data_IF_030878068685
#
_entry.id   IF_030878068685
#
_cell.length_a   1.000
_cell.length_b   1.000
_cell.length_c   1.000
_cell.angle_alpha   90.00
_cell.angle_beta   90.00
_cell.angle_gamma   90.00
#
_symmetry.space_group_name_H-M   'P 1'
#
loop_
_entity.id
_entity.type
_entity.pdbx_description
1 polymer ?
#
# COMPACT_ATOMS: atom_id res chain seq x y z
N UNK A 1 -11.49 -25.22 -86.46
CA UNK A 1 -11.61 -24.61 -85.29
C UNK A 1 -10.82 -25.17 -84.25
N UNK A 2 -10.08 -24.02 -84.20
CA UNK A 2 -9.37 -24.26 -82.67
C UNK A 2 -10.39 -24.59 -81.53
N UNK A 3 -9.91 -25.11 -80.41
CA UNK A 3 -10.31 -24.56 -78.86
C UNK A 3 -9.97 -24.65 -78.01
N UNK A 4 -9.59 -23.65 -77.76
CA UNK A 4 -9.15 -23.01 -76.47
C UNK A 4 -9.75 -23.43 -75.28
N UNK A 5 -8.72 -24.07 -74.05
CA UNK A 5 -9.47 -23.95 -72.81
C UNK A 5 -8.99 -23.02 -72.37
N UNK A 6 -9.58 -23.03 -70.76
CA UNK A 6 -9.75 -21.71 -70.31
C UNK A 6 -8.79 -21.49 -68.90
N UNK A 7 -7.36 -21.06 -68.71
CA UNK A 7 -6.98 -20.94 -67.86
C UNK A 7 -7.28 -20.67 -66.20
N UNK A 8 -7.01 -21.69 -65.13
CA UNK A 8 -7.32 -21.90 -63.93
C UNK A 8 -7.37 -20.73 -63.35
N UNK A 9 -8.10 -19.98 -62.98
CA UNK A 9 -7.98 -18.88 -61.94
C UNK A 9 -7.87 -19.63 -60.33
N UNK A 10 -7.46 -20.37 -60.30
CA UNK A 10 -7.51 -21.08 -58.82
C UNK A 10 -6.20 -21.20 -57.80
N UNK A 11 -4.98 -20.37 -58.40
CA UNK A 11 -3.74 -19.96 -57.70
C UNK A 11 -3.30 -18.88 -56.83
N UNK A 12 -4.16 -17.55 -56.93
CA UNK A 12 -4.57 -16.04 -56.30
C UNK A 12 -5.17 -16.37 -55.03
N UNK A 13 -5.80 -17.13 -55.07
CA UNK A 13 -6.75 -17.44 -53.71
C UNK A 13 -6.09 -18.08 -52.24
N UNK A 14 -4.96 -18.59 -52.53
CA UNK A 14 -4.24 -19.17 -51.23
C UNK A 14 -3.20 -18.25 -50.95
N UNK A 15 -2.53 -17.34 -51.88
CA UNK A 15 -0.99 -16.70 -51.19
C UNK A 15 -1.96 -15.42 -50.58
N UNK A 16 -3.16 -15.10 -50.95
CA UNK A 16 -3.93 -13.89 -50.31
C UNK A 16 -4.32 -14.04 -48.67
N UNK A 17 -4.74 -14.94 -48.92
CA UNK A 17 -5.33 -15.92 -47.42
C UNK A 17 -4.02 -16.04 -46.32
N UNK A 18 -3.29 -16.85 -46.65
CA UNK A 18 -1.59 -16.56 -45.86
C UNK A 18 -1.33 -15.24 -45.51
N UNK A 19 -1.08 -14.42 -46.46
CA UNK A 19 -0.66 -13.38 -46.11
C UNK A 19 -1.33 -12.34 -44.99
N UNK A 20 -2.91 -12.98 -45.32
CA UNK A 20 -3.87 -11.85 -44.07
C UNK A 20 -3.79 -12.70 -42.81
N UNK A 21 -3.26 -14.20 -43.02
CA UNK A 21 -3.24 -14.89 -41.70
C UNK A 21 -2.05 -14.54 -41.28
N UNK A 22 -0.81 -14.11 -41.57
CA UNK A 22 0.83 -13.87 -41.24
C UNK A 22 0.22 -12.15 -41.01
N UNK A 23 -0.40 -11.31 -41.04
CA UNK A 23 -0.59 -9.74 -40.98
C UNK A 23 -1.70 -9.90 -39.91
N UNK A 24 -2.42 -10.76 -39.54
CA UNK A 24 -3.28 -11.18 -38.76
C UNK A 24 -2.44 -11.43 -37.40
N UNK A 25 -1.69 -12.80 -37.33
CA UNK A 25 -0.78 -13.28 -36.33
C UNK A 25 0.25 -11.85 -35.97
N UNK A 26 0.78 -10.96 -36.87
CA UNK A 26 1.95 -9.75 -36.23
C UNK A 26 0.79 -9.00 -35.89
N UNK A 27 -0.53 -8.67 -36.15
CA UNK A 27 -1.08 -7.69 -35.21
C UNK A 27 -1.22 -7.78 -33.86
N UNK A 28 -1.73 -9.45 -34.04
CA UNK A 28 -2.13 -10.03 -32.91
C UNK A 28 -0.67 -10.03 -31.73
N UNK A 29 0.48 -10.21 -32.04
CA UNK A 29 1.45 -10.14 -31.48
C UNK A 29 1.77 -8.96 -31.27
N UNK A 30 1.95 -7.88 -31.94
CA UNK A 30 2.12 -5.99 -31.75
C UNK A 30 0.94 -5.62 -31.07
N UNK A 31 -0.33 -6.68 -30.36
CA UNK A 31 -1.19 -6.41 -29.49
C UNK A 31 -1.15 -6.54 -28.18
N UNK A 32 -0.11 -7.94 -27.69
CA UNK A 32 0.20 -8.24 -26.69
C UNK A 32 1.39 -7.69 -26.01
N UNK A 33 2.44 -7.40 -27.29
CA UNK A 33 3.56 -6.78 -27.20
C UNK A 33 2.98 -5.22 -26.19
N UNK A 34 2.21 -4.72 -27.00
CA UNK A 34 1.73 -3.50 -26.02
C UNK A 34 1.55 -3.49 -24.70
N UNK A 35 0.39 -4.74 -24.39
CA UNK A 35 -0.17 -5.28 -23.38
C UNK A 35 0.64 -5.61 -22.60
N UNK A 36 1.48 -6.19 -22.49
CA UNK A 36 2.59 -6.59 -21.81
C UNK A 36 3.68 -5.26 -21.28
N UNK A 37 3.89 -3.96 -22.28
CA UNK A 37 5.13 -3.14 -22.07
C UNK A 37 3.80 -2.20 -21.57
N UNK A 38 2.64 -1.68 -21.52
CA UNK A 38 2.26 -1.11 -20.75
C UNK A 38 1.67 -1.66 -19.42
N UNK A 39 1.46 -2.90 -18.85
CA UNK A 39 1.26 -3.51 -17.79
C UNK A 39 2.61 -3.23 -17.17
N UNK A 40 3.96 -3.73 -17.19
CA UNK A 40 4.93 -3.66 -16.91
C UNK A 40 5.66 -1.60 -16.73
N UNK A 41 4.85 -0.58 -17.41
CA UNK A 41 5.23 0.27 -17.14
C UNK A 41 4.41 0.57 -16.00
N UNK A 42 2.71 0.37 -16.04
CA UNK A 42 1.97 0.74 -14.70
C UNK A 42 2.33 0.00 -13.46
N UNK A 43 3.08 -1.06 -13.33
CA UNK A 43 3.41 -1.90 -12.33
C UNK A 43 4.97 -1.00 -11.57
N UNK A 44 5.58 -0.50 -12.84
CA UNK A 44 6.64 0.42 -12.13
C UNK A 44 6.40 1.51 -11.48
N UNK A 45 5.85 2.28 -12.38
CA UNK A 45 4.77 3.84 -11.88
C UNK A 45 4.43 3.30 -10.24
N UNK A 46 3.17 2.31 -10.11
CA UNK A 46 2.54 1.98 -8.99
C UNK A 46 3.80 1.62 -7.74
N UNK A 47 4.77 0.95 -7.98
CA UNK A 47 6.02 0.80 -7.25
C UNK A 47 6.51 1.90 -6.60
N UNK A 48 6.89 3.08 -7.29
CA UNK A 48 7.95 4.47 -6.92
C UNK A 48 6.31 4.91 -6.56
N UNK A 49 5.11 5.05 -6.70
CA UNK A 49 4.30 6.18 -6.53
C UNK A 49 3.11 5.71 -5.03
N UNK A 50 3.01 4.38 -5.30
CA UNK A 50 2.08 3.73 -3.79
C UNK A 50 2.71 2.19 -3.40
N UNK A 51 3.59 2.05 -3.19
CA UNK A 51 4.71 1.06 -2.46
C UNK A 51 4.45 -0.10 -1.87
N UNK A 52 4.13 -1.39 -1.83
CA UNK A 52 3.77 -2.41 -1.17
C UNK A 52 5.06 -3.12 -0.75
N UNK A 53 5.83 -2.93 0.27
CA UNK A 53 6.32 -4.16 0.88
C UNK A 53 6.24 -4.99 1.91
N UNK A 54 6.67 -6.41 2.53
CA UNK A 54 6.36 -6.97 3.46
C UNK A 54 4.62 -6.98 3.96
N UNK A 55 4.03 -7.21 2.76
CA UNK A 55 2.56 -7.80 2.64
C UNK A 55 2.21 -8.93 3.78
N UNK A 56 2.87 -9.98 3.75
CA UNK A 56 2.67 -10.85 4.51
C UNK A 56 2.85 -10.50 6.38
N UNK A 57 3.51 -9.87 6.55
CA UNK A 57 3.97 -9.29 7.86
C UNK A 57 2.58 -8.52 8.51
N UNK A 58 2.34 -7.54 7.11
CA UNK A 58 0.99 -6.79 7.50
C UNK A 58 -0.03 -7.49 7.76
N UNK A 59 -0.19 -8.42 7.16
CA UNK A 59 -1.81 -9.42 7.43
C UNK A 59 -1.85 -9.97 8.14
N UNK A 60 -0.34 -10.19 8.92
CA UNK A 60 -0.49 -11.33 9.74
C UNK A 60 -1.04 -10.31 10.68
N UNK A 61 0.04 -9.47 10.89
CA UNK A 61 -0.23 -8.14 12.13
C UNK A 61 -1.86 -7.79 12.10
N UNK A 62 -2.16 -7.37 10.95
CA UNK A 62 -3.92 -6.80 11.10
C UNK A 62 -4.88 -8.09 11.48
N UNK A 63 -4.26 -9.29 11.19
CA UNK A 63 -5.25 -10.86 11.88
C UNK A 63 -5.12 -10.40 13.33
N UNK A 64 -3.96 -10.33 14.06
CA UNK A 64 -3.49 -10.78 15.41
C UNK A 64 -3.90 -9.41 16.15
N UNK A 65 -4.12 -8.06 15.77
CA UNK A 65 -4.64 -6.79 16.31
C UNK A 65 -5.51 -6.69 16.24
N UNK A 66 -6.59 -7.36 14.87
CA UNK A 66 -7.66 -6.61 14.78
C UNK A 66 -7.78 -5.50 14.26
N UNK A 67 -6.62 -4.75 13.18
CA UNK A 67 -6.29 -3.56 12.59
C UNK A 67 -6.74 -4.11 10.76
N UNK A 68 -6.99 -3.31 10.19
CA UNK A 68 -7.20 -2.93 9.03
C UNK A 68 -5.71 -3.30 8.45
N UNK A 69 -5.65 -4.21 7.08
CA UNK A 69 -4.23 -4.13 6.33
C UNK A 69 -3.78 -3.08 5.68
N UNK A 70 -4.69 -2.51 4.86
CA UNK A 70 -4.61 -1.19 4.34
C UNK A 70 -4.50 0.15 5.50
N UNK A 71 -5.09 0.39 6.12
CA UNK A 71 -4.72 0.88 7.19
C UNK A 71 -3.18 1.12 7.97
N UNK A 72 -2.73 -0.30 8.13
CA UNK A 72 -1.00 -0.70 8.41
C UNK A 72 -0.69 0.01 7.18
N UNK A 73 -0.51 -0.31 5.67
CA UNK A 73 -0.03 -0.18 4.78
C UNK A 73 -0.03 1.27 4.76
N UNK A 74 -1.07 2.34 4.66
CA UNK A 74 -1.35 3.96 4.86
C UNK A 74 -0.09 4.21 5.85
N UNK A 75 -0.55 3.71 6.91
CA UNK A 75 0.15 4.45 8.19
C UNK A 75 1.78 3.95 7.96
N UNK A 76 2.51 2.62 7.62
CA UNK A 76 3.76 2.53 6.91
C UNK A 76 4.11 4.00 5.49
N UNK A 77 3.33 4.27 4.65
CA UNK A 77 3.30 5.09 3.19
C UNK A 77 3.70 6.25 4.14
N UNK A 78 2.78 6.93 4.59
CA UNK A 78 2.86 8.46 5.62
C UNK A 78 4.02 8.32 6.61
N UNK A 79 4.47 7.37 7.34
CA UNK A 79 5.43 7.79 7.73
C UNK A 79 7.00 7.56 7.35
N UNK A 80 7.09 6.83 6.08
CA UNK A 80 8.67 6.29 5.54
C UNK A 80 8.48 6.02 3.81
N UNK A 81 7.06 5.55 3.66
CA UNK A 81 7.12 5.36 1.89
C UNK A 81 7.91 4.06 1.95
N UNK A 82 7.66 3.09 3.04
CA UNK A 82 8.28 1.92 2.87
C UNK A 82 9.99 1.54 2.76
N UNK A 83 10.57 2.97 3.33
CA UNK A 83 11.82 3.00 3.29
C UNK A 83 12.15 3.05 4.62
N UNK A 84 13.40 2.14 5.20
CA UNK A 84 13.74 1.93 6.71
C UNK A 84 14.99 3.36 6.70
N UNK A 85 14.68 4.24 7.63
CA UNK A 85 15.09 5.65 8.35
C UNK A 85 15.24 5.69 9.68
N UNK A 86 16.06 7.01 9.78
CA UNK A 86 15.96 6.94 11.17
C UNK A 86 15.79 8.82 11.05
N UNK A 87 14.46 9.17 11.46
CA UNK A 87 14.31 11.02 11.53
C UNK A 87 15.22 11.70 12.66
N UNK A 88 15.72 12.93 12.12
CA UNK A 88 15.68 13.77 13.01
C UNK A 88 15.06 13.63 14.70
N UNK A 89 14.58 13.47 14.95
CA UNK A 89 13.62 12.65 16.08
C UNK A 89 13.75 11.68 16.89
N UNK A 90 14.66 10.99 16.22
CA UNK A 90 15.30 9.71 16.61
C UNK A 90 13.78 8.63 16.26
N UNK A 91 13.09 8.93 15.62
CA UNK A 91 11.60 8.01 14.98
C UNK A 91 12.39 6.79 13.97
N UNK A 92 12.19 5.46 14.50
CA UNK A 92 13.15 4.48 13.89
C UNK A 92 12.00 3.44 12.55
N UNK A 93 12.91 3.32 12.01
CA UNK A 93 12.05 2.34 11.07
C UNK A 93 11.01 2.54 10.15
N UNK A 94 10.27 1.76 9.40
CA UNK A 94 9.28 1.76 8.39
C UNK A 94 7.80 2.66 9.34
N UNK A 95 7.54 2.56 10.37
CA UNK A 95 6.49 3.31 11.09
C UNK A 95 6.83 4.43 12.27
N UNK A 96 7.95 4.80 11.97
CA UNK A 96 8.69 5.96 12.52
C UNK A 96 8.16 5.54 14.30
N UNK A 97 8.82 4.39 14.64
CA UNK A 97 8.20 4.99 16.42
C UNK A 97 9.74 5.37 17.10
N UNK A 98 9.09 6.29 17.50
CA UNK A 98 9.77 7.64 18.33
C UNK A 98 10.64 6.42 19.63
N UNK A 99 11.78 6.66 20.67
CA UNK A 99 11.93 6.68 21.75
C UNK A 99 10.60 6.39 23.12
N UNK A 100 10.29 7.56 23.04
CA UNK A 100 8.88 7.48 24.00
C UNK A 100 8.01 6.54 23.20
N UNK A 101 7.61 6.07 22.45
CA UNK A 101 6.44 5.54 21.91
C UNK A 101 7.28 4.18 22.35
N UNK A 102 8.30 4.03 22.08
CA UNK A 102 8.79 2.72 22.18
C UNK A 102 8.61 1.91 23.68
N UNK A 103 8.74 3.12 24.14
CA UNK A 103 8.66 2.80 26.22
C UNK A 103 7.53 3.12 26.36
N UNK A 104 6.60 3.29 25.65
CA UNK A 104 4.58 3.11 26.03
C UNK A 104 4.67 2.09 25.54
N UNK A 105 4.77 1.32 24.53
CA UNK A 105 4.44 0.04 23.86
C UNK A 105 5.13 -1.38 24.93
N UNK A 106 6.39 -0.81 25.27
CA UNK A 106 7.07 -1.96 26.47
C UNK A 106 5.92 -1.86 27.56
N UNK A 107 5.63 -1.14 28.27
CA UNK A 107 4.63 -0.73 29.32
C UNK A 107 3.46 -1.91 29.06
N UNK A 108 2.39 -1.20 28.05
CA UNK A 108 1.49 -1.52 27.22
C UNK A 108 1.31 -3.64 26.95
N UNK A 109 2.19 -3.42 26.57
CA UNK A 109 2.64 -5.21 26.38
C UNK A 109 2.96 -5.72 26.99
N UNK A 110 4.01 -5.43 28.74
CA UNK A 110 4.33 -5.85 29.42
C UNK A 110 5.71 -7.00 29.20
N UNK A 111 6.24 -6.15 28.04
CA UNK A 111 7.29 -6.72 27.79
C UNK A 111 8.75 -6.28 28.59
N UNK A 112 9.94 -6.74 28.95
CA UNK A 112 10.99 -6.20 29.70
C UNK A 112 12.01 -6.49 28.61
N UNK A 113 12.38 -6.93 27.33
CA UNK A 113 13.39 -7.18 26.71
C UNK A 113 13.48 -6.37 25.26
N UNK A 114 12.68 -5.25 24.98
CA UNK A 114 12.68 -4.40 23.82
C UNK A 114 14.36 -3.74 23.69
N UNK A 115 14.92 -3.96 23.46
CA UNK A 115 15.92 -2.60 22.52
C UNK A 115 15.75 -1.82 21.38
N UNK A 116 16.13 -0.37 21.77
CA UNK A 116 15.36 0.11 20.21
C UNK A 116 16.20 -0.43 18.85
N UNK A 117 17.70 -0.84 19.29
CA UNK A 117 17.85 -1.31 17.63
C UNK A 117 17.02 -2.13 17.49
N UNK A 118 16.16 -2.96 17.96
CA UNK A 118 15.17 -4.06 17.09
C UNK A 118 13.91 -2.84 16.25
N UNK A 119 14.04 -1.91 16.75
CA UNK A 119 13.08 -1.64 15.56
C UNK A 119 13.73 -1.02 14.15
N UNK A 120 15.06 -1.02 13.90
CA UNK A 120 15.63 -0.82 12.79
C UNK A 120 15.25 -2.02 12.00
N UNK A 121 14.77 -3.58 12.48
CA UNK A 121 14.29 -4.64 11.74
C UNK A 121 12.89 -4.00 11.11
N UNK A 122 12.93 -4.65 9.97
CA UNK A 122 11.03 -3.96 9.17
C UNK A 122 9.85 -5.18 10.20
N UNK A 123 10.43 -6.26 10.21
CA UNK A 123 9.05 -7.03 10.65
C UNK A 123 8.84 -6.33 12.31
N UNK A 124 9.90 -6.14 13.00
CA UNK A 124 9.68 -6.27 14.00
C UNK A 124 9.21 -4.68 14.71
N UNK A 125 9.20 -3.97 13.26
CA UNK A 125 9.10 -2.09 13.85
C UNK A 125 6.90 -2.43 13.55
N UNK A 126 6.84 -2.88 12.13
CA UNK A 126 5.75 -3.17 11.62
C UNK A 126 4.74 -3.73 13.08
N UNK A 127 5.23 -4.74 13.39
CA UNK A 127 4.43 -5.60 14.97
C UNK A 127 4.35 -4.61 15.76
N UNK A 128 5.44 -4.09 16.42
CA UNK A 128 5.44 -2.98 17.58
C UNK A 128 4.45 -1.87 17.14
N UNK A 129 4.56 -1.06 16.06
CA UNK A 129 3.94 -0.25 15.58
C UNK A 129 2.20 -0.80 14.97
N UNK A 130 2.19 -1.53 14.36
CA UNK A 130 0.73 -1.71 14.57
C UNK A 130 0.21 -2.19 15.76
N UNK A 131 0.74 -2.88 16.78
CA UNK A 131 0.52 -2.78 18.33
C UNK A 131 0.54 -1.81 19.00
N UNK A 132 0.72 -0.50 18.59
CA UNK A 132 0.37 0.69 19.34
C UNK A 132 -0.82 1.26 18.48
N UNK A 133 -0.40 1.39 17.46
CA UNK A 133 -1.63 1.86 16.19
C UNK A 133 -3.45 1.16 16.82
N UNK A 134 -3.44 -0.20 17.05
CA UNK A 134 -4.13 -0.88 17.58
C UNK A 134 -5.17 -0.07 19.21
N UNK A 135 -3.70 -0.15 19.78
CA UNK A 135 -4.40 -0.02 21.18
C UNK A 135 -4.59 1.70 20.87
N UNK A 136 -4.56 2.30 20.16
CA UNK A 136 -4.61 3.82 20.53
C UNK A 136 -6.54 3.30 19.42
N UNK A 137 -6.87 2.86 18.64
CA UNK A 137 -7.80 2.61 18.10
C UNK A 137 -9.11 2.20 19.04
N UNK A 138 -8.21 1.42 19.88
CA UNK A 138 -8.89 0.50 21.44
C UNK A 138 -9.33 1.94 22.13
N UNK A 139 -8.50 2.65 22.87
CA UNK A 139 -8.75 3.63 23.53
C UNK A 139 -9.42 4.80 22.84
N UNK A 140 -9.41 4.91 21.63
CA UNK A 140 -10.11 6.11 21.74
C UNK A 140 -11.77 5.19 20.54
N UNK A 141 -12.36 4.06 21.60
CA UNK A 141 -13.59 3.58 20.87
C UNK A 141 -14.14 3.31 19.36
N UNK A 142 -12.47 3.06 18.50
CA UNK A 142 -12.91 2.68 16.97
C UNK A 142 -12.75 3.72 16.24
N UNK A 143 -12.34 4.70 16.79
CA UNK A 143 -12.32 6.19 15.96
C UNK A 143 -11.17 6.04 15.02
N UNK A 144 -10.90 5.68 14.52
CA UNK A 144 -9.52 6.10 13.26
C UNK A 144 -9.50 7.22 13.15
N UNK A 145 -9.90 8.75 12.67
CA UNK A 145 -9.48 9.81 12.99
C UNK A 145 -8.58 10.27 14.23
N UNK A 146 -9.25 10.05 15.34
CA UNK A 146 -8.67 10.11 16.92
C UNK A 146 -7.34 9.67 17.16
N UNK A 147 -7.35 7.70 16.39
CA UNK A 147 -6.29 6.83 16.49
C UNK A 147 -5.04 7.53 15.67
N UNK A 148 -5.37 8.07 14.73
CA UNK A 148 -4.47 8.69 13.51
C UNK A 148 -3.71 10.03 14.14
N UNK A 149 -4.28 10.59 14.65
CA UNK A 149 -4.36 12.03 15.59
C UNK A 149 -3.25 11.98 16.53
N UNK A 150 -3.69 10.84 17.35
CA UNK A 150 -2.99 10.46 18.51
C UNK A 150 -1.54 9.76 18.07
N UNK A 151 -1.84 8.81 17.06
CA UNK A 151 -0.70 8.10 16.42
C UNK A 151 0.71 9.39 16.10
N UNK A 152 0.46 10.19 15.47
CA UNK A 152 1.10 11.37 15.13
C UNK A 152 1.84 12.62 16.23
N UNK A 153 0.53 13.04 17.02
CA UNK A 153 0.77 13.88 17.70
C UNK A 153 0.60 13.49 19.16
N UNK A 154 0.38 12.45 19.60
CA UNK A 154 0.17 11.77 20.64
C UNK A 154 -0.91 11.36 21.52
N UNK A 155 -1.24 10.89 22.19
CA UNK A 155 -2.89 10.46 22.89
C UNK A 155 -3.16 12.04 23.45
N UNK A 156 -2.40 12.20 24.16
CA UNK A 156 -3.15 13.27 25.10
C UNK A 156 -3.53 14.83 24.50
N UNK A 157 -2.48 14.94 23.45
CA UNK A 157 -2.94 15.92 22.13
C UNK A 157 -4.29 16.09 21.32
N UNK A 158 -4.69 14.31 21.30
CA UNK A 158 -6.03 14.24 20.83
C UNK A 158 -7.27 14.19 21.25
N UNK A 159 -6.52 13.51 22.67
CA UNK A 159 -7.68 14.29 24.05
C UNK A 159 -8.03 15.25 23.73
N UNK A 160 -7.62 16.45 24.03
CA UNK A 160 -7.42 17.80 23.84
C UNK A 160 -8.47 18.85 22.64
N UNK A 161 -8.02 17.69 21.67
CA UNK A 161 -8.67 17.60 20.56
C UNK A 161 -10.57 17.21 20.31
N UNK A 162 -11.04 16.15 21.29
CA UNK A 162 -12.26 15.86 21.67
C UNK A 162 -12.24 14.22 21.26
N UNK A 163 -10.78 13.79 21.30
CA UNK A 163 -11.07 11.95 21.76
C UNK A 163 -11.80 11.66 20.65
N UNK A 164 -12.72 10.97 21.13
CA UNK A 164 -13.60 9.78 20.10
C UNK A 164 -14.63 10.62 19.97
N UNK A 165 -14.81 11.74 19.98
CA UNK A 165 -15.87 12.80 19.30
C UNK A 165 -15.40 13.64 18.64
N UNK A 166 -13.74 13.69 17.95
CA UNK A 166 -13.28 14.81 17.02
C UNK A 166 -13.46 14.45 16.08
N UNK A 167 -13.72 15.58 14.96
CA UNK A 167 -13.42 15.13 13.47
C UNK A 167 -12.00 15.91 13.33
N UNK A 168 -11.88 15.77 11.66
CA UNK A 168 -10.82 16.15 11.39
C UNK A 168 -10.30 17.95 10.91
N UNK A 169 -11.32 18.31 11.49
CA UNK A 169 -11.12 20.20 11.40
C UNK A 169 -11.17 20.45 12.95
N UNK A 170 -11.14 19.27 13.93
CA UNK A 170 -10.94 19.83 15.49
C UNK A 170 -9.35 19.51 15.71
N UNK A 171 -8.83 18.70 14.97
CA UNK A 171 -7.23 18.71 15.10
C UNK A 171 -6.54 20.45 14.82
N UNK A 172 -6.00 20.75 15.58
CA UNK A 172 -5.51 22.19 15.84
C UNK A 172 -3.54 22.56 14.70
N UNK A 173 -3.42 21.01 14.85
CA UNK A 173 -2.15 21.09 14.23
C UNK A 173 -2.23 20.78 13.02
N UNK A 174 -1.84 21.87 12.05
CA UNK A 174 -1.71 21.65 10.37
C UNK A 174 -1.31 20.42 9.39
N UNK A 175 -0.43 19.92 10.79
CA UNK A 175 0.54 18.86 10.15
C UNK A 175 0.11 17.77 10.32
N UNK A 176 -0.88 17.17 11.59
CA UNK A 176 -1.19 16.13 12.20
C UNK A 176 -2.65 15.98 11.19
N UNK A 177 -3.27 17.26 10.86
CA UNK A 177 -4.44 17.30 10.15
C UNK A 177 -3.57 17.04 8.90
N UNK A 178 -3.33 16.79 8.44
CA UNK A 178 -2.83 16.65 6.64
C UNK A 178 -2.23 15.39 6.83
N UNK A 179 -1.69 14.79 7.64
CA UNK A 179 -0.69 13.68 8.49
C UNK A 179 -2.37 12.49 8.02
N UNK A 180 -3.23 13.07 8.81
CA UNK A 180 -4.92 12.07 9.01
C UNK A 180 -5.22 12.16 7.84
N UNK A 181 -5.49 12.99 7.20
CA UNK A 181 -6.17 13.25 5.62
C UNK A 181 -5.09 12.04 4.56
N UNK A 182 -4.44 12.20 4.83
CA UNK A 182 -3.00 11.47 3.27
C UNK A 182 -3.00 9.84 4.37
N UNK A 183 -2.99 9.51 5.31
CA UNK A 183 -3.15 8.42 5.47
C UNK A 183 -4.34 7.70 5.15
N UNK A 184 -5.80 8.62 5.42
CA UNK A 184 -7.19 8.02 5.16
C UNK A 184 -7.43 7.85 3.69
N UNK A 185 -6.81 9.07 2.91
CA UNK A 185 -6.41 9.00 1.49
C UNK A 185 -5.86 7.68 0.89
N UNK A 186 -4.81 7.21 1.66
CA UNK A 186 -3.73 6.28 1.11
C UNK A 186 -4.07 4.73 1.51
N UNK A 187 -4.91 5.01 2.69
CA UNK A 187 -5.96 3.45 2.93
C UNK A 187 -7.00 3.24 2.00
N UNK A 188 -7.74 4.15 1.29
CA UNK A 188 -8.65 3.83 0.40
C UNK A 188 -7.65 3.32 -0.88
N UNK A 189 -6.81 3.71 -1.46
CA UNK A 189 -5.76 3.23 -2.28
C UNK A 189 -5.31 2.15 -2.60
N UNK A 190 -4.31 1.68 -1.25
CA UNK A 190 -4.33 0.41 -1.00
C UNK A 190 -5.09 -1.05 -0.92
N UNK A 191 -6.44 -0.40 -0.20
CA UNK A 191 -7.60 -1.08 -0.41
C UNK A 191 -7.85 -1.43 -1.63
N UNK A 192 -8.04 -0.59 -2.00
CA UNK A 192 -8.31 -0.60 -3.83
C UNK A 192 -7.43 -1.30 -4.89
N UNK A 193 -6.12 -1.03 -4.68
CA UNK A 193 -5.12 -1.47 -5.43
C UNK A 193 -3.99 -3.00 -5.33
N UNK A 194 -4.35 -3.15 -3.84
CA UNK A 194 -3.69 -4.16 -3.35
C UNK A 194 -4.73 -5.33 -2.73
N UNK A 195 -6.05 -5.53 -3.23
CA UNK A 195 -7.10 -6.72 -1.80
C UNK A 195 -6.53 -7.82 -2.09
N UNK A 196 -6.00 -8.16 -3.41
CA UNK A 196 -5.64 -10.11 -3.18
C UNK A 196 -4.15 -9.86 -2.29
N UNK A 197 -3.33 -9.11 -2.42
CA UNK A 197 -1.99 -8.80 -1.52
C UNK A 197 -2.20 -8.29 -0.02
N UNK A 198 -3.73 -7.69 0.12
CA UNK A 198 -4.00 -7.42 1.74
C UNK A 198 -4.82 -8.32 1.72
N UNK A 199 -5.31 -9.16 1.44
CA UNK A 199 -6.14 -10.25 2.10
C UNK A 199 -7.88 -10.12 2.16
N UNK A 200 -8.32 -9.27 1.28
CA UNK A 200 -9.76 -8.71 1.13
C UNK A 200 -10.42 -9.95 0.44
#
# INVERSE_FOLDING_TARGET
STYRAPRSRARSRGRAGRAFLILAGLMMIGIVAILLITGLAERGIQEVTLPLRHEDVIRQQAEEKQVDAALIAAVIYAESRFVDQTSHADARGLMQITPETAREIEKLSGGSTFELTDLRDPELNIRYGTFYLGNLIDRFDGDVVAALAAYNAGPSQAERWGGSAMTIEDIDYGETRDYVKKVLEKQREYRHKYELELGY
#
